data_IF_435120180642
#
_entry.id   IF_435120180642
#
_cell.length_a   1.000
_cell.length_b   1.000
_cell.length_c   1.000
_cell.angle_alpha   90.00
_cell.angle_beta   90.00
_cell.angle_gamma   90.00
#
_symmetry.space_group_name_H-M   'P 1'
#
loop_
_entity.id
_entity.type
_entity.pdbx_description
1 polymer ?
#
# COMPACT_ATOMS: atom_id res chain seq x y z
N UNK A 1 -87.51 -3.40 3.74
CA UNK A 1 -88.72 -2.55 3.51
C UNK A 1 -87.78 -1.42 3.21
N UNK A 2 -87.57 -1.00 2.15
CA UNK A 2 -87.33 0.71 1.46
C UNK A 2 -85.64 1.44 2.05
N UNK A 3 -85.07 2.32 1.45
CA UNK A 3 -84.76 2.41 -0.09
C UNK A 3 -83.62 2.73 -0.46
N UNK A 4 -82.89 2.46 -1.88
CA UNK A 4 -81.79 3.04 -2.19
C UNK A 4 -82.60 4.83 -3.10
N UNK A 5 -81.26 5.57 -3.35
CA UNK A 5 -81.31 6.78 -3.88
C UNK A 5 -80.10 7.51 -3.65
N UNK A 6 -79.22 7.65 -4.22
CA UNK A 6 -78.95 7.57 -5.86
C UNK A 6 -78.12 9.40 -5.38
N UNK A 7 -76.88 9.42 -6.27
CA UNK A 7 -76.23 10.64 -6.33
C UNK A 7 -75.55 11.69 -5.28
N UNK A 8 -74.24 12.72 -5.70
CA UNK A 8 -73.53 12.64 -7.00
C UNK A 8 -72.19 12.67 -6.29
N UNK A 9 -71.11 12.92 -7.50
CA UNK A 9 -69.92 13.52 -7.35
C UNK A 9 -69.34 14.44 -7.09
N UNK A 10 -68.54 14.46 -6.53
CA UNK A 10 -67.33 15.36 -6.93
C UNK A 10 -66.13 14.78 -6.27
N UNK A 11 -65.36 14.93 -7.37
CA UNK A 11 -63.62 14.06 -7.39
C UNK A 11 -62.94 16.11 -6.82
N UNK A 12 -62.35 15.59 -6.01
CA UNK A 12 -61.21 17.10 -5.65
C UNK A 12 -59.61 16.19 -5.45
N UNK A 13 -59.10 16.45 -6.63
CA UNK A 13 -57.75 15.81 -6.62
C UNK A 13 -56.77 16.75 -6.02
N UNK A 14 -56.08 16.16 -5.07
CA UNK A 14 -54.98 16.84 -4.27
C UNK A 14 -53.73 15.98 -4.57
N UNK A 15 -53.58 16.72 -5.81
CA UNK A 15 -51.80 16.63 -6.33
C UNK A 15 -50.83 17.05 -5.61
N UNK A 16 -50.59 16.26 -4.23
CA UNK A 16 -49.13 17.04 -3.61
C UNK A 16 -47.82 16.52 -4.26
N UNK A 17 -47.61 17.79 -5.32
CA UNK A 17 -46.12 17.58 -5.79
C UNK A 17 -44.73 17.93 -4.51
N UNK A 18 -44.59 16.99 -3.81
CA UNK A 18 -43.40 17.50 -2.90
C UNK A 18 -42.27 17.31 -4.40
N UNK A 19 -42.12 18.58 -4.91
CA UNK A 19 -40.53 18.66 -5.35
C UNK A 19 -39.17 18.38 -4.66
N UNK A 20 -39.04 17.26 -4.42
CA UNK A 20 -37.80 16.53 -4.27
C UNK A 20 -36.91 17.85 -4.90
N UNK A 21 -36.64 19.05 -4.72
CA UNK A 21 -35.14 19.55 -4.93
C UNK A 21 -34.25 18.72 -4.50
N UNK A 22 -33.62 17.58 -5.21
CA UNK A 22 -32.39 17.03 -4.75
C UNK A 22 -31.38 17.90 -4.91
N UNK A 23 -31.20 18.83 -3.65
CA UNK A 23 -30.09 19.83 -3.76
C UNK A 23 -28.85 18.61 -3.19
N UNK A 24 -28.48 18.36 -4.13
CA UNK A 24 -26.62 18.08 -4.05
C UNK A 24 -25.98 18.65 -3.48
N UNK A 25 -26.37 19.29 -1.79
CA UNK A 25 -25.23 20.25 -1.32
C UNK A 25 -23.92 19.72 -1.88
N UNK A 26 -22.78 20.19 -2.45
CA UNK A 26 -21.22 19.51 -2.82
C UNK A 26 -21.16 19.50 -0.86
N UNK A 27 -20.71 18.05 -0.78
CA UNK A 27 -20.34 18.37 0.30
C UNK A 27 -18.92 17.72 -0.20
N UNK A 28 -18.16 18.69 0.44
CA UNK A 28 -16.86 18.94 0.00
C UNK A 28 -16.08 17.56 1.10
N UNK A 29 -15.37 16.74 0.09
CA UNK A 29 -15.01 15.92 0.94
C UNK A 29 -13.82 15.72 2.06
N UNK A 30 -14.32 15.06 2.96
CA UNK A 30 -13.02 15.38 4.40
C UNK A 30 -11.33 15.15 3.99
N UNK A 31 -10.54 15.61 4.42
CA UNK A 31 -9.41 15.15 4.63
C UNK A 31 -8.86 13.80 3.90
N UNK A 32 -9.75 13.07 5.32
CA UNK A 32 -9.38 11.71 4.97
C UNK A 32 -10.46 10.61 3.87
N UNK A 33 -11.21 11.60 3.62
CA UNK A 33 -11.93 10.95 2.18
C UNK A 33 -10.74 11.53 1.31
N UNK A 34 -10.22 12.29 0.87
CA UNK A 34 -9.50 12.05 0.26
C UNK A 34 -8.18 12.06 -0.24
N UNK A 35 -8.09 11.20 1.18
CA UNK A 35 -6.53 10.32 1.25
C UNK A 35 -7.18 9.18 0.72
N UNK A 36 -7.96 8.56 1.41
CA UNK A 36 -8.44 7.26 0.47
C UNK A 36 -8.68 7.43 -0.96
N UNK A 37 -9.17 8.63 -1.57
CA UNK A 37 -9.12 8.10 -2.88
C UNK A 37 -7.74 8.55 -3.50
N UNK A 38 -7.00 9.03 -2.63
CA UNK A 38 -5.80 9.41 -3.28
C UNK A 38 -4.73 8.30 -3.18
N UNK A 39 -4.90 7.24 -2.24
CA UNK A 39 -3.69 5.75 -1.99
C UNK A 39 -3.55 5.01 -3.45
N UNK A 40 -4.70 4.40 -4.07
CA UNK A 40 -4.58 3.64 -4.97
C UNK A 40 -3.86 4.41 -6.89
N UNK A 41 -4.71 6.02 -6.71
CA UNK A 41 -4.36 6.54 -8.46
C UNK A 41 -2.57 6.94 -7.92
N UNK A 42 -2.50 7.57 -6.44
CA UNK A 42 -0.75 7.31 -6.00
C UNK A 42 -0.07 6.65 -6.07
N UNK A 43 -0.38 5.24 -5.68
CA UNK A 43 0.18 3.98 -5.75
C UNK A 43 0.79 3.62 -7.44
N UNK A 44 -0.41 3.92 -7.84
CA UNK A 44 -0.10 3.48 -9.43
C UNK A 44 0.74 4.41 -10.14
N UNK A 45 0.94 5.68 -9.86
CA UNK A 45 1.62 6.57 -10.17
C UNK A 45 0.91 7.65 -10.96
N UNK A 46 -0.10 7.79 -11.05
CA UNK A 46 -1.30 8.82 -12.09
C UNK A 46 -1.16 10.43 -11.43
N UNK A 47 -1.18 11.05 -11.86
CA UNK A 47 -0.82 12.36 -11.58
C UNK A 47 -2.04 12.59 -10.64
N UNK A 48 -3.28 12.59 -10.81
CA UNK A 48 -4.55 12.84 -10.49
C UNK A 48 -4.65 12.40 -8.76
N UNK A 49 -3.59 10.74 -8.57
CA UNK A 49 -3.30 10.49 -7.53
C UNK A 49 -2.17 11.73 -6.43
N UNK A 50 -1.15 12.16 -6.84
CA UNK A 50 -0.84 13.58 -6.13
C UNK A 50 -1.27 14.65 -6.28
N UNK A 51 -2.07 14.86 -6.67
CA UNK A 51 -3.04 16.41 -6.95
C UNK A 51 -4.08 15.93 -5.57
N UNK A 52 -4.69 14.73 -5.94
CA UNK A 52 -5.31 14.52 -4.99
C UNK A 52 -5.30 14.08 -2.87
N UNK A 53 -3.55 13.24 -3.00
CA UNK A 53 -3.19 13.35 -1.80
C UNK A 53 -2.60 15.23 -1.19
N UNK A 54 -1.98 15.85 -2.48
CA UNK A 54 -1.69 17.16 -1.88
C UNK A 54 -3.19 17.74 -1.14
N UNK A 55 -4.12 17.75 -1.98
CA UNK A 55 -5.47 18.30 -1.30
C UNK A 55 -5.91 17.78 0.38
N UNK A 56 -5.53 16.27 0.07
CA UNK A 56 -5.58 15.54 1.63
C UNK A 56 -4.93 16.15 2.65
N UNK A 57 -3.48 16.38 2.38
CA UNK A 57 -2.57 17.06 3.25
C UNK A 57 -3.12 18.14 3.43
N UNK A 58 -2.96 19.55 2.93
CA UNK A 58 -3.72 20.71 2.55
C UNK A 58 -4.91 20.97 3.57
N UNK A 59 -6.03 19.54 3.70
CA UNK A 59 -6.82 20.27 4.32
C UNK A 59 -6.78 19.11 6.01
N UNK A 60 -5.80 18.65 6.11
CA UNK A 60 -5.82 18.00 7.30
C UNK A 60 -5.07 16.93 7.64
N UNK A 61 -4.80 16.10 6.80
CA UNK A 61 -5.06 14.36 6.67
C UNK A 61 -3.48 14.16 7.16
N UNK A 62 -3.45 13.94 7.96
CA UNK A 62 -2.49 13.38 8.80
C UNK A 62 -1.39 12.58 8.22
N UNK A 63 -2.03 10.79 7.48
CA UNK A 63 -1.29 10.27 6.67
C UNK A 63 -0.94 11.10 5.65
N UNK A 64 -1.67 11.61 5.04
CA UNK A 64 -1.59 12.44 3.37
C UNK A 64 -0.08 13.43 3.38
N UNK A 65 -0.33 14.14 5.17
CA UNK A 65 0.95 14.99 5.42
C UNK A 65 2.37 14.30 5.45
N UNK A 66 2.24 13.43 5.99
CA UNK A 66 3.43 12.73 6.38
C UNK A 66 3.64 11.84 5.05
N UNK A 67 3.29 11.23 4.21
CA UNK A 67 3.88 10.99 2.99
C UNK A 67 3.96 11.89 1.69
N UNK A 68 3.37 13.24 1.71
CA UNK A 68 4.17 14.32 1.09
C UNK A 68 4.98 14.68 1.56
N UNK A 69 5.01 14.88 3.18
CA UNK A 69 6.27 15.80 3.67
C UNK A 69 7.63 14.59 3.40
N UNK A 70 7.33 13.10 3.46
CA UNK A 70 8.30 11.95 3.10
C UNK A 70 8.90 12.39 1.76
N UNK A 71 7.87 12.25 0.70
CA UNK A 71 8.12 12.08 -0.68
C UNK A 71 9.12 14.13 -1.41
N UNK A 72 8.55 15.04 -0.19
CA UNK A 72 9.28 16.03 -0.97
C UNK A 72 10.74 16.17 -0.38
N UNK A 73 11.44 15.44 0.30
CA UNK A 73 12.89 15.26 0.77
C UNK A 73 13.69 15.30 -0.23
N UNK A 74 14.83 16.48 -0.48
CA UNK A 74 15.68 16.68 -2.00
C UNK A 74 16.63 16.08 -1.58
N UNK A 75 17.00 15.28 -0.30
CA UNK A 75 18.31 13.83 -0.57
C UNK A 75 17.62 13.55 1.39
N UNK A 76 18.67 12.71 1.93
CA UNK A 76 18.31 12.53 3.07
C UNK A 76 18.65 13.53 4.17
N UNK A 77 19.59 14.01 3.52
CA UNK A 77 20.34 15.62 4.44
C UNK A 77 19.24 16.94 3.95
N UNK A 78 19.03 16.67 3.25
CA UNK A 78 18.10 18.14 2.75
C UNK A 78 16.72 18.32 2.81
N UNK A 79 16.04 19.51 3.40
CA UNK A 79 14.51 19.39 3.84
C UNK A 79 14.26 20.38 3.04
N UNK A 80 12.71 19.98 1.54
CA UNK A 80 12.64 21.20 0.88
C UNK A 80 11.18 22.25 1.74
N UNK A 81 11.23 23.25 1.63
CA UNK A 81 10.15 24.02 2.23
C UNK A 81 8.87 23.42 2.49
N UNK A 82 8.27 22.69 1.41
CA UNK A 82 7.27 21.53 1.01
C UNK A 82 7.38 20.47 2.19
N UNK A 83 8.41 19.58 2.53
CA UNK A 83 8.73 18.75 3.33
C UNK A 83 8.12 19.26 4.67
N UNK A 84 8.88 20.46 5.05
CA UNK A 84 8.92 20.69 6.83
C UNK A 84 7.53 21.01 6.65
N UNK A 85 7.01 22.03 5.96
CA UNK A 85 5.04 22.81 5.97
C UNK A 85 4.83 21.52 6.52
N UNK A 86 4.75 20.69 5.78
CA UNK A 86 3.95 19.12 6.06
C UNK A 86 3.94 18.21 7.37
N UNK A 87 5.46 18.47 7.59
CA UNK A 87 5.86 17.77 8.93
C UNK A 87 5.54 18.50 9.95
N UNK A 88 5.15 19.83 9.82
CA UNK A 88 4.99 20.27 10.81
C UNK A 88 3.06 20.70 10.94
N UNK A 89 2.62 20.40 10.07
CA UNK A 89 1.37 20.25 10.09
C UNK A 89 0.74 19.05 10.82
N UNK A 90 1.49 17.95 10.65
CA UNK A 90 0.94 16.64 11.04
C UNK A 90 1.62 16.78 12.83
N UNK A 91 2.55 16.79 12.59
CA UNK A 91 3.43 17.54 14.13
C UNK A 91 1.82 18.51 14.92
N UNK A 92 1.40 19.19 14.37
CA UNK A 92 0.31 20.32 15.34
C UNK A 92 -0.44 19.19 15.87
N UNK A 93 -0.87 18.65 14.72
CA UNK A 93 -2.00 17.25 15.38
C UNK A 93 -1.19 16.07 16.17
N UNK A 94 -0.17 16.32 16.89
CA UNK A 94 0.22 15.20 17.59
C UNK A 94 0.86 14.02 16.83
N UNK A 95 0.68 13.77 15.22
CA UNK A 95 1.13 12.86 14.35
C UNK A 95 2.73 12.17 14.58
N UNK A 96 2.82 10.80 15.14
CA UNK A 96 3.80 10.35 15.44
C UNK A 96 5.74 10.47 14.49
N UNK A 97 4.92 10.92 13.12
CA UNK A 97 5.94 10.89 11.75
C UNK A 97 6.10 12.48 11.87
N UNK A 98 5.70 13.64 12.13
CA UNK A 98 6.18 14.89 12.13
C UNK A 98 6.57 15.16 13.44
N UNK A 99 6.17 15.27 14.43
CA UNK A 99 7.00 15.16 16.13
C UNK A 99 8.28 14.48 15.80
N UNK A 100 8.77 12.84 15.03
CA UNK A 100 9.95 12.38 14.88
C UNK A 100 10.40 13.40 13.91
N UNK A 101 10.27 13.47 13.02
CA UNK A 101 11.16 14.25 11.95
C UNK A 101 11.56 15.41 12.82
N UNK A 102 10.12 16.31 13.46
CA UNK A 102 10.81 17.61 13.94
C UNK A 102 12.02 17.59 15.54
N UNK A 103 11.70 16.27 16.17
CA UNK A 103 12.47 16.01 17.11
C UNK A 103 13.61 15.55 17.19
N UNK A 104 14.30 15.46 16.03
CA UNK A 104 15.89 15.47 15.82
C UNK A 104 17.08 16.18 15.55
N UNK A 105 17.92 15.92 15.72
CA UNK A 105 18.89 17.09 15.79
C UNK A 105 19.48 16.80 14.62
N UNK A 106 20.61 17.64 14.35
CA UNK A 106 21.86 17.12 13.19
C UNK A 106 22.27 16.12 13.31
N UNK A 107 22.80 15.55 14.37
CA UNK A 107 23.71 15.25 15.10
C UNK A 107 23.56 13.16 15.20
N UNK A 108 21.94 13.51 14.86
CA UNK A 108 20.93 12.10 15.64
C UNK A 108 21.13 10.82 14.88
N UNK A 109 22.25 10.60 13.86
CA UNK A 109 22.28 9.54 12.70
C UNK A 109 21.79 9.95 11.27
N UNK A 110 21.38 10.69 10.64
CA UNK A 110 21.11 11.69 9.07
C UNK A 110 21.24 13.33 9.43
N UNK A 111 22.16 13.66 9.11
CA UNK A 111 22.71 15.32 9.12
C UNK A 111 20.95 15.88 8.40
N UNK A 112 20.13 15.98 9.01
CA UNK A 112 18.77 16.88 8.36
C UNK A 112 19.48 18.50 8.17
N UNK A 113 20.28 18.61 7.08
CA UNK A 113 20.55 20.48 6.88
C UNK A 113 18.49 20.78 6.48
N UNK A 114 17.69 21.79 7.50
CA UNK A 114 16.65 22.34 7.59
C UNK A 114 17.09 24.10 7.01
N UNK A 115 16.37 24.39 6.26
CA UNK A 115 16.80 25.52 5.57
C UNK A 115 16.72 27.03 6.81
N UNK A 116 17.70 27.64 6.91
CA UNK A 116 17.88 28.58 7.56
C UNK A 116 17.09 29.52 8.38
N UNK A 117 15.69 29.63 7.32
CA UNK A 117 14.39 30.35 7.45
C UNK A 117 13.33 29.44 8.45
N UNK A 118 13.92 27.97 8.65
CA UNK A 118 12.85 27.19 9.67
C UNK A 118 12.97 27.13 10.98
N UNK A 119 13.96 28.36 11.59
CA UNK A 119 14.31 28.05 13.31
C UNK A 119 13.67 29.56 14.01
N UNK A 120 12.51 29.64 13.26
CA UNK A 120 11.13 30.47 14.01
C UNK A 120 10.11 30.54 13.45
N UNK A 121 10.10 28.96 14.29
CA UNK A 121 8.62 28.41 14.56
C UNK A 121 8.42 28.79 15.97
N UNK A 122 9.25 29.15 16.73
CA UNK A 122 9.69 29.85 18.36
C UNK A 122 9.71 27.91 19.14
N UNK A 123 9.43 26.85 18.82
CA UNK A 123 9.25 25.88 18.90
C UNK A 123 10.41 24.91 18.89
N UNK A 124 10.98 24.61 20.85
CA UNK A 124 12.43 24.46 20.78
C UNK A 124 12.44 22.31 20.49
N UNK A 125 13.35 22.05 19.73
CA UNK A 125 13.51 20.79 19.36
C UNK A 125 13.34 19.84 20.31
N UNK A 126 13.76 20.12 21.86
CA UNK A 126 13.26 19.30 23.60
C UNK A 126 11.81 19.56 23.45
N UNK A 127 10.96 20.79 22.98
CA UNK A 127 9.65 20.50 23.27
C UNK A 127 8.84 19.28 22.07
N UNK A 128 9.73 19.24 20.94
CA UNK A 128 9.43 18.56 20.09
C UNK A 128 9.73 17.00 20.01
N UNK A 129 10.77 16.71 21.24
CA UNK A 129 10.94 15.31 21.53
C UNK A 129 9.75 15.05 22.52
N UNK A 130 9.58 15.84 23.53
CA UNK A 130 8.77 15.93 24.61
C UNK A 130 7.07 15.52 24.34
N UNK A 131 6.53 15.92 23.17
CA UNK A 131 5.73 15.84 22.50
C UNK A 131 5.57 14.56 21.78
N UNK A 132 6.42 14.01 21.28
CA UNK A 132 7.29 12.78 20.32
C UNK A 132 7.15 11.73 21.52
N UNK A 133 7.99 11.82 22.51
CA UNK A 133 8.03 11.09 23.49
C UNK A 133 6.59 10.76 24.54
N UNK A 134 5.91 11.42 24.47
CA UNK A 134 4.40 11.38 25.11
C UNK A 134 3.58 10.95 24.13
N UNK A 135 3.26 11.01 22.79
CA UNK A 135 2.43 10.44 21.92
C UNK A 135 2.60 9.33 21.37
N UNK A 136 3.97 9.10 21.82
CA UNK A 136 4.42 7.26 21.58
C UNK A 136 3.93 6.42 22.47
N UNK A 137 3.95 6.67 23.63
CA UNK A 137 4.11 6.33 25.17
C UNK A 137 2.60 6.47 25.09
N UNK A 138 1.87 7.46 24.54
CA UNK A 138 0.16 7.10 24.86
C UNK A 138 -0.06 5.71 23.70
N UNK A 139 0.36 5.99 22.03
CA UNK A 139 0.03 4.76 21.57
C UNK A 139 0.86 3.40 21.55
N UNK A 140 1.97 3.43 21.96
CA UNK A 140 2.11 2.09 22.81
C UNK A 140 0.91 1.52 24.12
N UNK A 141 0.34 2.66 24.94
CA UNK A 141 -0.11 1.80 25.83
C UNK A 141 -1.46 1.74 25.22
N UNK A 142 -2.42 1.81 24.14
CA UNK A 142 -3.32 1.93 23.51
C UNK A 142 -3.04 0.69 22.73
N UNK A 143 -2.07 0.21 22.71
CA UNK A 143 -1.35 -1.06 21.70
C UNK A 143 -1.80 -0.38 19.74
N UNK A 144 -1.20 0.60 19.57
CA UNK A 144 -1.77 1.40 18.08
C UNK A 144 -0.44 0.76 17.77
N UNK A 145 -0.43 -0.16 16.43
CA UNK A 145 0.14 -1.00 15.65
C UNK A 145 1.39 0.18 14.90
N UNK A 146 1.28 1.01 15.10
CA UNK A 146 2.09 2.08 14.18
C UNK A 146 3.13 2.49 15.24
N UNK A 147 2.56 2.83 16.39
CA UNK A 147 3.31 3.04 17.49
C UNK A 147 4.54 2.09 18.17
N UNK A 148 3.80 0.09 17.90
CA UNK A 148 4.85 -0.20 18.04
C UNK A 148 5.55 -0.73 17.07
N UNK A 149 5.14 -0.97 15.99
CA UNK A 149 6.38 -0.91 15.09
C UNK A 149 7.19 0.60 15.14
N UNK A 150 7.01 1.36 15.68
CA UNK A 150 8.04 2.52 15.38
C UNK A 150 8.89 2.80 16.75
N UNK A 151 8.48 1.99 17.70
CA UNK A 151 9.22 2.08 18.70
C UNK A 151 10.34 0.63 18.18
N UNK A 152 10.03 -0.09 17.98
CA UNK A 152 10.63 -1.12 17.04
C UNK A 152 11.83 -0.89 16.76
N UNK A 153 11.56 0.00 15.54
CA UNK A 153 12.18 1.03 14.76
C UNK A 153 13.62 1.63 15.54
N UNK A 154 12.96 2.41 16.02
CA UNK A 154 13.38 3.67 17.17
C UNK A 154 14.37 2.38 18.37
N UNK A 155 14.87 1.74 18.49
CA UNK A 155 15.16 1.00 19.86
C UNK A 155 16.33 0.66 19.28
N UNK A 156 17.53 1.19 20.96
CA UNK A 156 19.09 1.07 20.15
C UNK A 156 19.83 -0.12 20.21
N UNK A 157 19.03 -1.00 20.40
CA UNK A 157 19.48 -3.03 20.29
C UNK A 157 18.36 -3.46 19.77
N UNK A 158 18.89 -4.62 19.31
CA UNK A 158 18.09 -5.60 18.50
C UNK A 158 17.38 -6.35 19.31
N UNK A 159 17.61 -6.88 20.28
CA UNK A 159 16.62 -7.08 21.48
C UNK A 159 15.20 -6.78 21.74
N UNK A 160 15.34 -5.35 21.92
CA UNK A 160 14.43 -4.51 22.31
C UNK A 160 13.35 -4.55 20.79
N UNK A 161 14.00 -3.62 19.45
CA UNK A 161 13.85 -4.19 18.16
C UNK A 161 12.67 -5.54 17.95
N UNK A 162 13.30 -6.86 18.39
CA UNK A 162 12.55 -7.45 18.00
C UNK A 162 11.20 -7.92 19.00
N UNK A 163 11.28 -7.76 20.25
CA UNK A 163 9.95 -7.48 20.86
C UNK A 163 9.14 -6.71 20.79
N UNK A 164 9.02 -5.60 20.29
CA UNK A 164 8.50 -4.38 19.99
C UNK A 164 7.69 -4.80 18.12
N UNK A 165 8.43 -5.62 17.31
CA UNK A 165 7.84 -5.85 16.08
C UNK A 165 6.69 -7.28 16.63
N UNK A 166 7.55 -8.36 17.38
CA UNK A 166 6.64 -9.36 17.99
C UNK A 166 5.26 -8.78 18.55
N UNK A 167 4.92 -7.54 19.14
CA UNK A 167 4.23 -7.19 20.07
C UNK A 167 3.44 -6.58 18.41
N UNK A 168 3.68 -5.78 17.57
CA UNK A 168 2.49 -5.37 16.63
C UNK A 168 2.70 -6.87 15.78
N UNK A 169 3.19 -7.70 15.36
CA UNK A 169 2.69 -8.78 14.68
C UNK A 169 1.66 -9.88 15.09
N UNK A 170 1.68 -9.75 16.38
CA UNK A 170 0.90 -10.33 17.12
C UNK A 170 -0.81 -9.79 17.08
N UNK A 171 -0.85 -8.77 16.36
CA UNK A 171 -1.92 -7.99 15.71
C UNK A 171 -2.75 -8.63 14.33
N UNK A 172 -1.45 -9.47 13.91
CA UNK A 172 -1.80 -10.21 12.59
C UNK A 172 -1.95 -9.18 11.34
N UNK A 173 -1.23 -7.91 11.59
CA UNK A 173 -0.64 -6.95 10.64
C UNK A 173 0.26 -7.61 9.88
N UNK A 174 0.34 -7.83 8.69
CA UNK A 174 0.87 -8.28 7.63
C UNK A 174 2.07 -7.87 7.53
N UNK A 175 2.41 -6.42 7.22
CA UNK A 175 3.48 -5.61 7.92
C UNK A 175 4.08 -5.68 8.85
N UNK A 176 3.71 -5.73 9.93
CA UNK A 176 4.25 -5.99 11.08
C UNK A 176 5.07 -7.48 10.88
N UNK A 177 4.24 -8.26 10.95
CA UNK A 177 5.27 -9.52 10.34
C UNK A 177 6.37 -9.77 9.41
N UNK A 178 5.68 -9.26 8.53
CA UNK A 178 7.30 -9.11 7.32
C UNK A 178 8.17 -8.35 8.42
N UNK A 179 8.22 -7.21 8.48
CA UNK A 179 8.84 -6.58 9.26
C UNK A 179 9.98 -7.37 10.23
N UNK A 180 9.16 -7.74 10.99
CA UNK A 180 10.10 -8.80 11.82
C UNK A 180 10.69 -9.96 11.75
N UNK A 181 10.11 -10.60 10.13
CA UNK A 181 10.69 -11.70 9.73
C UNK A 181 12.16 -11.02 9.77
N UNK A 182 12.16 -9.47 8.82
CA UNK A 182 12.97 -9.42 7.87
C UNK A 182 14.57 -8.77 9.14
N UNK A 183 13.82 -8.30 10.50
CA UNK A 183 14.48 -7.43 11.14
C UNK A 183 15.31 -9.17 12.28
N UNK A 184 14.43 -10.42 12.62
CA UNK A 184 15.01 -11.35 12.30
C UNK A 184 16.27 -11.71 11.93
N UNK A 185 16.00 -11.83 10.44
CA UNK A 185 16.77 -12.26 9.43
C UNK A 185 18.43 -11.23 9.75
N UNK A 186 17.93 -10.19 10.13
CA UNK A 186 19.49 -9.01 10.23
C UNK A 186 19.76 -9.54 11.48
N UNK A 187 19.47 -10.25 12.36
CA UNK A 187 19.79 -10.62 13.60
C UNK A 187 19.45 -10.43 14.87
N UNK A 188 17.95 -9.46 14.76
CA UNK A 188 17.62 -8.75 16.32
C UNK A 188 17.09 -10.71 16.75
N UNK A 189 17.37 -10.38 18.38
CA UNK A 189 16.96 -11.34 18.68
C UNK A 189 18.16 -12.54 18.89
N UNK A 190 17.25 -13.77 20.13
CA UNK A 190 18.74 -14.81 20.38
C UNK A 190 18.02 -16.13 19.96
N UNK A 191 18.88 -16.14 18.73
CA UNK A 191 19.14 -17.77 18.44
C UNK A 191 19.59 -18.77 18.25
N UNK A 192 20.41 -19.02 19.40
CA UNK A 192 21.71 -20.03 20.12
C UNK A 192 21.15 -21.00 18.66
N UNK A 193 20.80 -21.65 19.04
CA UNK A 193 20.31 -23.11 18.39
C UNK A 193 20.39 -22.61 16.83
N UNK A 194 21.74 -23.66 16.13
CA UNK A 194 21.85 -23.54 14.57
C UNK A 194 20.32 -23.75 13.72
N UNK A 195 19.96 -23.00 12.85
CA UNK A 195 18.97 -23.33 12.23
C UNK A 195 17.80 -22.37 12.75
N UNK A 196 17.68 -22.17 14.24
CA UNK A 196 16.42 -21.45 14.80
C UNK A 196 16.47 -20.19 14.10
N UNK A 197 16.86 -19.25 13.50
CA UNK A 197 16.72 -18.00 13.34
C UNK A 197 15.90 -18.36 11.82
N UNK A 198 16.32 -18.99 11.32
CA UNK A 198 16.17 -19.16 9.62
C UNK A 198 15.09 -20.04 9.61
N UNK A 199 14.52 -20.59 10.56
CA UNK A 199 12.54 -21.32 10.94
C UNK A 199 12.09 -20.09 11.23
N UNK A 200 12.57 -19.09 12.40
CA UNK A 200 11.91 -18.18 12.88
C UNK A 200 11.47 -16.66 11.78
N UNK A 201 12.39 -16.85 10.90
CA UNK A 201 12.54 -15.93 9.92
C UNK A 201 11.48 -16.27 8.43
N UNK A 202 11.33 -18.03 8.10
CA UNK A 202 10.29 -18.42 7.67
C UNK A 202 8.55 -18.52 8.07
N UNK A 203 8.80 -18.79 8.95
CA UNK A 203 7.77 -18.43 10.07
C UNK A 203 6.89 -17.24 10.00
N UNK A 204 7.59 -16.35 10.16
CA UNK A 204 6.77 -14.71 10.31
C UNK A 204 6.54 -14.59 8.54
N UNK A 205 7.38 -15.04 7.70
CA UNK A 205 7.15 -14.57 6.27
C UNK A 205 5.81 -15.35 5.88
N UNK A 206 6.14 -16.58 6.43
CA UNK A 206 4.42 -17.21 5.98
C UNK A 206 3.04 -16.79 6.48
N UNK A 207 3.69 -16.37 7.80
CA UNK A 207 2.39 -15.89 8.53
C UNK A 207 2.04 -14.14 7.81
N UNK A 208 2.96 -13.98 7.30
CA UNK A 208 2.86 -12.58 6.72
C UNK A 208 2.05 -12.54 5.37
N UNK A 209 2.27 -13.54 4.55
CA UNK A 209 2.10 -13.96 2.95
C UNK A 209 0.15 -14.45 3.30
N UNK A 210 0.16 -15.30 4.59
CA UNK A 210 -1.35 -15.71 4.76
C UNK A 210 -2.12 -14.52 5.39
N UNK A 211 -1.54 -12.96 5.83
CA UNK A 211 -2.29 -12.64 5.97
C UNK A 211 -2.10 -11.24 4.88
N UNK A 212 -1.77 -11.50 3.67
CA UNK A 212 -1.65 -11.10 2.47
C UNK A 212 -1.11 -10.26 2.04
N UNK A 213 0.64 -10.05 2.42
CA UNK A 213 1.50 -9.45 2.29
C UNK A 213 1.93 -9.70 0.62
N UNK A 214 2.05 -8.91 -0.11
CA UNK A 214 2.52 -9.65 -1.14
C UNK A 214 4.14 -9.73 -1.20
N UNK A 215 4.56 -9.10 -0.39
CA UNK A 215 6.34 -9.11 -0.40
C UNK A 215 6.74 -10.60 0.52
N UNK A 216 5.79 -10.67 0.91
CA UNK A 216 6.22 -11.92 2.06
C UNK A 216 5.86 -13.13 0.79
N UNK A 217 4.80 -13.30 -0.17
CA UNK A 217 4.48 -14.28 -0.67
C UNK A 217 5.17 -14.47 -2.08
N UNK A 218 5.83 -13.25 -2.28
CA UNK A 218 7.42 -13.51 -3.05
C UNK A 218 8.13 -14.04 -2.64
N UNK A 219 8.85 -13.68 -1.36
CA UNK A 219 9.67 -14.65 -0.52
C UNK A 219 9.21 -16.17 -0.31
N UNK A 220 8.18 -16.11 -0.06
CA UNK A 220 7.70 -17.67 -0.04
C UNK A 220 8.16 -18.26 -1.05
N UNK A 221 7.66 -17.79 -2.05
CA UNK A 221 7.91 -18.04 -3.92
C UNK A 221 9.32 -18.49 -3.56
N UNK A 222 10.77 -17.64 -3.58
CA UNK A 222 12.14 -17.58 -3.15
C UNK A 222 12.04 -19.18 -2.62
N UNK A 223 11.32 -19.38 -1.69
CA UNK A 223 11.77 -20.44 -0.64
C UNK A 223 11.04 -22.00 -1.51
N UNK A 224 10.38 -21.49 -2.15
CA UNK A 224 9.89 -22.94 -2.89
C UNK A 224 10.64 -23.02 -4.42
N UNK A 225 11.33 -22.12 -5.02
CA UNK A 225 12.40 -22.33 -5.83
C UNK A 225 13.53 -23.05 -5.39
N UNK A 226 13.88 -22.42 -4.18
CA UNK A 226 15.54 -23.24 -3.69
C UNK A 226 15.08 -24.39 -3.03
N UNK A 227 13.83 -25.06 -2.57
CA UNK A 227 13.49 -26.52 -2.43
C UNK A 227 12.98 -26.69 -3.77
N UNK A 228 12.85 -26.37 -5.19
CA UNK A 228 12.97 -26.91 -6.51
C UNK A 228 11.19 -27.28 -6.78
N UNK A 229 10.32 -26.76 -5.59
CA UNK A 229 9.06 -26.77 -5.49
C UNK A 229 8.64 -25.92 -6.68
N UNK A 230 8.41 -26.19 -8.11
CA UNK A 230 8.12 -25.26 -8.99
C UNK A 230 6.74 -24.95 -8.98
N UNK A 231 6.04 -26.05 -8.62
CA UNK A 231 4.41 -25.73 -7.93
C UNK A 231 3.83 -24.85 -7.21
N UNK A 232 4.73 -25.29 -5.81
CA UNK A 232 4.69 -24.06 -4.92
C UNK A 232 5.01 -22.62 -4.67
N UNK A 233 6.18 -22.49 -5.76
CA UNK A 233 6.57 -21.11 -6.05
C UNK A 233 5.70 -20.52 -7.06
N UNK A 234 5.03 -21.08 -8.02
CA UNK A 234 3.72 -20.55 -9.25
C UNK A 234 2.71 -20.61 -8.11
N UNK A 235 2.29 -21.15 -7.43
CA UNK A 235 1.25 -20.64 -6.63
C UNK A 235 1.20 -20.12 -5.63
N UNK A 236 2.43 -19.33 -5.13
CA UNK A 236 2.83 -18.29 -4.14
C UNK A 236 2.55 -17.00 -4.85
N UNK A 237 3.29 -17.25 -6.21
CA UNK A 237 3.37 -15.74 -7.25
C UNK A 237 2.11 -15.44 -7.49
N UNK A 238 1.34 -16.48 -7.60
CA UNK A 238 0.03 -16.28 -7.97
C UNK A 238 -1.08 -15.58 -7.01
N UNK A 239 -0.89 -16.18 -6.24
CA UNK A 239 -1.60 -15.44 -4.68
C UNK A 239 -0.91 -14.11 -4.81
N UNK A 240 0.18 -13.33 -4.95
CA UNK A 240 0.67 -12.52 -4.55
C UNK A 240 0.04 -11.60 -5.71
N UNK A 241 0.24 -11.94 -7.21
CA UNK A 241 -0.54 -11.67 -8.57
C UNK A 241 -2.19 -11.15 -7.89
N UNK A 242 -2.17 -12.25 -7.74
CA UNK A 242 -4.13 -11.66 -7.25
C UNK A 242 -4.14 -10.53 -6.11
N UNK A 243 -3.24 -10.10 -5.15
CA UNK A 243 -3.38 -9.24 -4.67
C UNK A 243 -3.72 -7.71 -5.59
N UNK A 244 -2.99 -7.91 -6.57
CA UNK A 244 -3.02 -6.59 -7.35
C UNK A 244 -1.29 -5.79 -7.68
N UNK A 245 -0.35 -6.73 -7.01
CA UNK A 245 0.92 -5.58 -6.75
C UNK A 245 1.55 -6.10 -8.09
N UNK A 246 2.14 -4.85 -8.27
CA UNK A 246 2.97 -4.63 -9.77
C UNK A 246 3.92 -5.46 -9.94
N UNK A 247 4.55 -5.68 -9.31
CA UNK A 247 5.78 -6.49 -9.37
C UNK A 247 5.78 -8.30 -9.26
N UNK A 248 4.52 -8.53 -9.05
CA UNK A 248 4.20 -9.88 -8.26
C UNK A 248 3.68 -9.81 -9.86
N UNK A 249 2.75 -9.03 -10.41
CA UNK A 249 2.08 -9.57 -11.60
C UNK A 249 3.04 -9.79 -12.42
N UNK A 250 4.12 -8.73 -12.31
CA UNK A 250 5.33 -9.31 -13.59
C UNK A 250 5.72 -10.39 -13.32
N UNK A 251 6.45 -10.66 -12.11
CA UNK A 251 7.13 -11.80 -12.38
C UNK A 251 6.41 -12.84 -12.23
N UNK A 252 5.45 -12.60 -11.97
CA UNK A 252 4.34 -14.29 -12.30
C UNK A 252 4.30 -14.26 -13.99
N UNK A 253 3.93 -13.57 -14.89
CA UNK A 253 3.69 -13.15 -15.86
C UNK A 253 5.07 -13.67 -16.76
N UNK A 254 6.16 -13.09 -16.59
CA UNK A 254 7.56 -13.74 -17.02
C UNK A 254 7.85 -15.04 -16.80
N UNK A 255 7.45 -15.76 -15.78
CA UNK A 255 7.60 -17.00 -15.89
C UNK A 255 6.23 -17.92 -16.02
N UNK A 256 4.81 -17.39 -16.23
CA UNK A 256 4.26 -17.85 -17.60
C UNK A 256 4.45 -17.93 -18.62
N UNK A 257 5.40 -16.96 -19.29
CA UNK A 257 5.98 -16.71 -20.49
C UNK A 257 7.08 -17.89 -21.00
N UNK A 258 7.55 -18.61 -19.73
CA UNK A 258 8.52 -19.70 -19.80
C UNK A 258 9.89 -18.80 -20.14
N UNK A 259 10.08 -17.42 -19.80
CA UNK A 259 11.52 -16.75 -20.06
C UNK A 259 12.56 -17.11 -19.43
N UNK A 260 13.52 -16.51 -20.36
CA UNK A 260 15.01 -17.19 -20.15
C UNK A 260 15.80 -16.55 -18.97
N UNK A 261 15.10 -15.03 -18.84
CA UNK A 261 15.69 -14.30 -17.11
C UNK A 261 15.64 -15.44 -15.96
N UNK A 262 14.67 -16.15 -15.66
CA UNK A 262 14.91 -17.00 -14.85
C UNK A 262 16.34 -17.96 -14.13
N UNK A 263 16.55 -18.08 -13.09
CA UNK A 263 17.38 -18.91 -12.69
C UNK A 263 17.05 -20.63 -13.05
N UNK A 264 15.41 -20.97 -12.83
CA UNK A 264 15.04 -22.29 -12.96
C UNK A 264 14.14 -21.92 -14.67
N UNK A 265 14.39 -23.02 -14.94
CA UNK A 265 13.23 -23.24 -16.24
C UNK A 265 12.26 -23.92 -16.09
N UNK A 266 11.13 -23.14 -16.16
CA UNK A 266 9.59 -23.40 -16.25
C UNK A 266 9.04 -25.04 -17.23
N UNK A 267 8.58 -25.97 -16.89
CA UNK A 267 7.89 -27.01 -17.38
C UNK A 267 7.36 -26.64 -18.62
N UNK A 268 7.10 -26.99 -19.96
CA UNK A 268 6.05 -25.99 -20.82
C UNK A 268 5.00 -26.64 -20.35
N UNK A 269 4.49 -27.53 -20.12
CA UNK A 269 3.08 -27.37 -19.22
C UNK A 269 2.55 -27.00 -18.14
N UNK A 270 3.37 -26.22 -17.76
CA UNK A 270 3.11 -24.96 -16.74
C UNK A 270 3.34 -23.75 -17.29
N UNK A 271 3.70 -23.29 -18.25
CA UNK A 271 3.70 -22.38 -18.86
C UNK A 271 2.28 -21.96 -19.20
N UNK A 272 1.95 -20.88 -19.37
CA UNK A 272 0.96 -20.19 -20.13
C UNK A 272 0.71 -18.74 -20.84
N UNK A 273 0.96 -18.47 -21.73
CA UNK A 273 1.52 -17.24 -22.76
C UNK A 273 -0.32 -16.63 -22.55
N UNK A 274 -1.19 -17.38 -22.34
CA UNK A 274 -3.05 -16.72 -22.38
C UNK A 274 -3.10 -15.81 -21.26
N UNK A 275 -2.65 -16.57 -19.88
CA UNK A 275 -2.69 -16.62 -18.38
C UNK A 275 -1.67 -15.32 -18.03
N UNK A 276 -0.49 -15.49 -19.14
CA UNK A 276 0.80 -14.39 -18.87
C UNK A 276 -0.13 -12.79 -19.19
N UNK A 277 -0.37 -12.77 -20.71
CA UNK A 277 -1.42 -11.91 -21.43
C UNK A 277 -2.39 -11.03 -20.93
N UNK A 278 -3.07 -11.94 -20.07
CA UNK A 278 -4.09 -11.51 -18.80
C UNK A 278 -3.64 -10.36 -18.26
N UNK A 279 -2.92 -11.19 -17.06
CA UNK A 279 -2.06 -10.19 -16.21
C UNK A 279 -0.92 -8.99 -16.48
N UNK A 280 -0.83 -8.87 -17.40
CA UNK A 280 0.36 -7.96 -18.91
C UNK A 280 -0.75 -6.97 -18.81
N UNK A 281 -2.02 -7.30 -19.42
CA UNK A 281 -3.01 -6.54 -20.16
C UNK A 281 -4.12 -5.41 -18.59
N UNK A 282 -3.76 -6.30 -17.33
CA UNK A 282 -4.45 -5.28 -16.31
C UNK A 282 -3.55 -4.50 -15.63
N UNK A 283 -1.78 -4.61 -16.07
CA UNK A 283 -1.03 -3.68 -16.08
C UNK A 283 -1.14 -2.22 -16.85
N UNK A 284 -1.46 -2.29 -17.96
CA UNK A 284 -1.11 -1.67 -19.01
C UNK A 284 -2.51 -0.91 -19.10
N UNK A 285 -3.81 -1.50 -18.28
CA UNK A 285 -4.76 -0.73 -17.95
C UNK A 285 -5.19 0.21 -16.99
N UNK A 286 -4.09 -0.30 -16.00
CA UNK A 286 -4.69 0.67 -14.39
C UNK A 286 -3.13 1.22 -14.36
N UNK A 287 -1.91 1.39 -15.38
CA UNK A 287 -0.51 1.72 -15.24
C UNK A 287 -0.73 3.10 -16.05
N UNK A 288 -0.40 4.29 -16.14
CA UNK A 288 -0.28 5.32 -16.60
C UNK A 288 0.98 5.23 -17.36
N UNK A 289 0.27 5.33 -18.57
CA UNK A 289 2.22 5.26 -19.94
C UNK A 289 2.94 6.14 -19.66
N UNK A 290 3.90 5.22 -19.43
CA UNK A 290 5.27 6.15 -18.75
C UNK A 290 6.32 5.50 -19.89
N UNK A 291 7.73 6.33 -20.33
CA UNK A 291 8.24 6.47 -21.28
C UNK A 291 9.51 4.84 -20.98
N UNK A 292 10.09 5.41 -19.70
CA UNK A 292 10.86 4.85 -19.26
C UNK A 292 11.13 3.63 -18.22
N UNK A 293 11.86 2.49 -19.01
CA UNK A 293 11.94 1.19 -18.08
C UNK A 293 10.82 1.17 -16.38
N UNK A 294 9.50 1.42 -16.93
CA UNK A 294 8.48 1.54 -15.89
C UNK A 294 7.75 -0.61 -16.03
N UNK A 295 6.69 -0.76 -15.50
CA UNK A 295 6.30 -1.92 -15.35
C UNK A 295 5.10 -2.06 -16.64
N UNK A 296 4.24 -0.31 -16.97
CA UNK A 296 3.67 -0.73 -17.79
C UNK A 296 4.63 -1.20 -19.48
N UNK A 297 5.73 0.01 -19.21
CA UNK A 297 7.01 -0.09 -20.22
C UNK A 297 7.35 -1.55 -21.11
N UNK A 298 7.55 -2.48 -20.30
CA UNK A 298 7.70 -3.68 -20.27
C UNK A 298 6.63 -4.77 -20.36
N UNK A 299 5.35 -3.90 -19.92
CA UNK A 299 4.05 -5.20 -20.22
C UNK A 299 3.84 -4.88 -21.64
N UNK A 300 3.67 -3.71 -22.47
CA UNK A 300 3.96 -3.21 -23.39
C UNK A 300 4.38 -4.26 -24.23
N UNK A 301 5.79 -4.44 -24.58
CA UNK A 301 7.03 -5.13 -24.75
C UNK A 301 6.95 -6.68 -24.92
N UNK A 302 6.42 -7.18 -23.64
CA UNK A 302 5.65 -8.98 -23.55
C UNK A 302 4.90 -8.86 -24.03
N UNK A 303 3.25 -7.90 -24.48
CA UNK A 303 2.25 -8.11 -24.51
C UNK A 303 1.98 -8.27 -26.07
N UNK A 304 3.44 -7.50 -26.77
CA UNK A 304 3.66 -7.48 -28.29
C UNK A 304 4.31 -8.50 -28.57
N UNK A 305 5.20 -9.73 -27.94
CA UNK A 305 5.69 -11.17 -28.28
C UNK A 305 4.39 -11.86 -28.14
N UNK A 306 3.47 -11.84 -26.96
CA UNK A 306 2.31 -12.93 -26.76
C UNK A 306 1.21 -12.65 -27.84
N UNK A 307 1.09 -11.61 -28.74
CA UNK A 307 0.17 -11.20 -29.75
C UNK A 307 0.96 -12.10 -31.08
N UNK A 308 1.99 -12.43 -31.31
CA UNK A 308 2.44 -13.26 -32.28
C UNK A 308 2.80 -14.42 -32.27
N UNK A 309 2.05 -14.91 -30.46
CA UNK A 309 2.10 -16.20 -30.40
C UNK A 309 1.17 -17.00 -30.16
N UNK A 310 -0.04 -16.11 -29.68
CA UNK A 310 -1.67 -16.61 -29.28
C UNK A 310 -2.62 -16.19 -30.69
N UNK A 311 -3.62 -17.02 -30.85
CA UNK A 311 -4.90 -16.49 -31.46
C UNK A 311 -5.82 -15.55 -31.15
N UNK A 312 -6.80 -14.88 -32.13
CA UNK A 312 -6.99 -13.66 -31.58
C UNK A 312 -8.12 -14.32 -30.29
N UNK A 313 -8.74 -15.32 -30.72
CA UNK A 313 -9.82 -15.99 -29.90
C UNK A 313 -9.06 -15.77 -27.87
N UNK A 314 -8.15 -16.61 -28.29
CA UNK A 314 -6.73 -16.28 -26.83
C UNK A 314 -7.03 -15.31 -26.25
N UNK A 315 -6.20 -14.64 -27.32
CA UNK A 315 -6.35 -13.02 -26.76
C UNK A 315 -7.78 -12.25 -25.86
N UNK A 316 -8.94 -12.12 -26.87
CA UNK A 316 -10.08 -11.86 -26.26
C UNK A 316 -10.69 -12.94 -24.84
N UNK A 317 -10.35 -13.85 -24.96
CA UNK A 317 -10.58 -14.84 -23.72
C UNK A 317 -9.86 -14.21 -22.40
N UNK A 318 -8.68 -13.66 -22.82
CA UNK A 318 -7.53 -13.24 -22.12
C UNK A 318 -7.93 -11.91 -21.66
N UNK A 319 -8.25 -10.75 -22.60
CA UNK A 319 -8.83 -9.58 -22.05
C UNK A 319 -10.29 -9.91 -21.51
N UNK A 320 -11.44 -10.64 -21.52
CA UNK A 320 -12.28 -10.57 -20.49
C UNK A 320 -11.71 -11.42 -19.63
N UNK A 321 -11.07 -11.79 -19.01
CA UNK A 321 -10.87 -12.62 -17.80
C UNK A 321 -10.31 -11.10 -16.89
N UNK A 322 -9.42 -10.64 -17.50
CA UNK A 322 -8.61 -8.89 -17.08
C UNK A 322 -9.86 -8.39 -16.99
N UNK A 323 -10.49 -8.01 -17.42
CA UNK A 323 -11.86 -7.07 -17.34
C UNK A 323 -12.45 -7.86 -16.12
N UNK A 324 -12.81 -8.92 -16.21
CA UNK A 324 -13.59 -9.09 -14.98
C UNK A 324 -13.29 -8.90 -13.77
N UNK A 325 -11.44 -8.95 -13.79
CA UNK A 325 -10.33 -9.20 -12.53
C UNK A 325 -10.66 -7.98 -11.93
N UNK A 326 -10.12 -6.86 -13.12
CA UNK A 326 -10.34 -5.39 -12.73
C UNK A 326 -11.59 -4.41 -12.36
N UNK A 327 -12.77 -5.14 -12.24
CA UNK A 327 -14.02 -5.08 -11.51
C UNK A 327 -13.62 -4.83 -10.32
N UNK A 328 -13.34 -6.12 -8.97
CA UNK A 328 -13.00 -6.16 -8.36
C UNK A 328 -11.35 -5.74 -7.37
N UNK A 329 -10.31 -5.32 -8.80
CA UNK A 329 -9.56 -5.56 -8.05
C UNK A 329 -8.66 -4.19 -8.71
N UNK A 330 -7.64 -3.91 -7.97
CA UNK A 330 -6.36 -2.79 -8.58
C UNK A 330 -4.86 -3.21 -8.66
N UNK A 331 -4.55 -2.77 -9.62
CA UNK A 331 -3.60 -2.62 -9.42
C UNK A 331 -2.62 -1.92 -8.30
N UNK A 332 -1.39 -2.03 -7.89
CA UNK A 332 -0.97 -1.52 -6.51
C UNK A 332 0.68 -1.72 -6.37
N UNK A 333 1.33 -0.92 -5.91
CA UNK A 333 2.63 -1.04 -5.19
C UNK A 333 2.94 -1.39 -3.87
N UNK A 334 1.94 -0.96 -3.11
CA UNK A 334 2.04 -1.21 -1.31
C UNK A 334 3.00 -0.79 -1.10
N UNK A 335 3.67 0.05 -1.21
CA UNK A 335 4.49 1.50 -0.67
C UNK A 335 3.91 1.65 0.20
N UNK A 336 3.10 2.81 0.11
CA UNK A 336 2.06 3.26 1.43
C UNK A 336 2.12 2.59 2.62
N UNK A 337 0.84 1.79 2.59
CA UNK A 337 0.08 0.87 3.46
C UNK A 337 -0.33 -0.60 3.32
N UNK A 338 0.18 -1.47 3.91
CA UNK A 338 -0.97 -3.09 3.96
C UNK A 338 -1.85 -2.86 4.45
N UNK A 339 -3.39 -3.61 3.78
CA UNK A 339 -4.07 -3.35 4.75
C UNK A 339 -5.23 -2.40 5.05
N UNK A 340 -5.87 -2.04 3.99
CA UNK A 340 -7.10 -0.90 3.96
C UNK A 340 -7.93 -2.01 3.45
#
# INVERSE_FOLDING_TARGET
MLRIKKFSILVLSLLFATSFTYAASDKLATADELYQQAVIPYEQGWRKGVDLMLQAADLGSEQAQCWIAKSAVDSVWVWSDMSYKYFKMAADQNALCGLLALSVNEEGGIAIMRPKAFLVDGVSINTYKERFDAALSLGISESNIEALKLKGFLSDNKNEECKWFEKAAKFNDADAQFRLANKIKSGCGWYVIPGSREKSVRYWTEQAANHGNPRAMEVMSSYAEKDKDIVGMLAWLERAANTGNINSIRIYSTYLMGGDEFTIPIPADMQSNKKAYAWLYVLIHQLPPETEDSAYSRSVKELSILEKKLSENEIEDAKSWANEWMKTHQVRSYFLEFGM
#
